data_IF_682057550334
#
_entry.id   IF_682057550334
#
_cell.length_a   1.000
_cell.length_b   1.000
_cell.length_c   1.000
_cell.angle_alpha   90.00
_cell.angle_beta   90.00
_cell.angle_gamma   90.00
#
_symmetry.space_group_name_H-M   'P 1'
#
loop_
_entity.id
_entity.type
_entity.pdbx_description
1 polymer ?
#
# COMPACT_ATOMS: atom_id res chain seq x y z
N UNK A 1 26.07 21.13 14.43
CA UNK A 1 25.33 19.61 15.18
C UNK A 1 25.33 19.96 16.93
N UNK A 2 24.01 20.18 17.70
CA UNK A 2 24.32 20.29 18.55
C UNK A 2 23.68 18.93 19.66
N UNK A 3 24.27 18.29 20.51
CA UNK A 3 25.09 17.38 21.49
C UNK A 3 24.41 17.50 22.21
N UNK A 4 23.94 18.28 23.16
CA UNK A 4 23.04 18.26 24.68
C UNK A 4 22.12 17.01 24.24
N UNK A 5 21.75 16.72 25.82
CA UNK A 5 20.65 15.39 26.05
C UNK A 5 19.64 16.33 25.63
N UNK A 6 19.29 17.97 25.73
CA UNK A 6 17.80 18.10 25.45
C UNK A 6 17.60 17.87 23.58
N UNK A 7 18.96 18.00 23.03
CA UNK A 7 18.74 18.28 21.89
C UNK A 7 18.54 16.30 21.30
N UNK A 8 18.91 15.70 22.11
CA UNK A 8 19.36 14.41 21.51
C UNK A 8 17.75 13.31 21.46
N UNK A 9 16.30 13.77 22.18
CA UNK A 9 15.47 13.35 22.88
C UNK A 9 14.28 13.06 21.78
N UNK A 10 14.78 14.02 20.51
CA UNK A 10 14.15 13.96 19.57
C UNK A 10 14.27 13.50 18.35
N UNK A 11 13.91 12.14 17.82
CA UNK A 11 14.58 12.07 16.44
C UNK A 11 13.12 12.03 15.69
N UNK A 12 13.56 12.47 14.20
CA UNK A 12 12.41 12.00 13.33
C UNK A 12 12.31 10.37 12.94
N UNK A 13 11.07 9.70 12.27
CA UNK A 13 11.66 8.79 11.76
C UNK A 13 12.22 8.52 10.54
N UNK A 14 13.73 7.49 10.80
CA UNK A 14 14.26 7.46 9.10
C UNK A 14 13.94 6.30 8.46
N UNK A 15 13.49 6.62 7.02
CA UNK A 15 14.02 5.72 6.02
C UNK A 15 15.02 4.39 6.57
N UNK A 16 14.42 3.60 5.75
CA UNK A 16 15.17 2.33 6.11
C UNK A 16 16.59 2.54 5.13
N UNK A 17 17.00 3.33 4.00
CA UNK A 17 18.06 3.41 3.68
C UNK A 17 19.06 4.63 4.60
N UNK A 18 18.37 5.71 5.01
CA UNK A 18 19.28 6.36 5.49
C UNK A 18 19.52 5.72 7.03
N UNK A 19 18.64 4.54 7.42
CA UNK A 19 19.35 4.06 8.97
C UNK A 19 20.31 3.58 9.13
N UNK A 20 20.15 2.64 7.88
CA UNK A 20 21.45 1.57 6.97
C UNK A 20 22.49 2.73 6.80
N UNK A 21 22.32 3.58 6.02
CA UNK A 21 24.01 4.73 5.91
C UNK A 21 24.73 5.34 7.01
N UNK A 22 23.57 5.55 8.28
CA UNK A 22 23.92 6.27 9.36
C UNK A 22 24.60 5.58 10.01
N UNK A 23 24.42 4.58 10.42
CA UNK A 23 24.56 3.41 11.15
C UNK A 23 26.05 2.60 10.17
N UNK A 24 26.08 2.65 9.42
CA UNK A 24 27.41 2.06 8.54
C UNK A 24 28.39 3.13 8.83
N UNK A 25 28.30 4.09 9.18
CA UNK A 25 28.68 5.31 9.49
C UNK A 25 29.53 5.41 11.16
N UNK A 26 28.72 5.02 11.69
CA UNK A 26 28.74 5.14 13.15
C UNK A 26 29.31 3.96 13.34
N UNK A 27 29.29 3.07 12.99
CA UNK A 27 29.78 1.56 13.33
C UNK A 27 31.36 1.95 13.02
N UNK A 28 31.73 2.67 12.01
CA UNK A 28 33.13 2.76 11.46
C UNK A 28 33.66 3.34 12.06
N UNK A 29 33.14 4.58 12.64
CA UNK A 29 33.96 5.20 14.16
C UNK A 29 33.72 4.62 15.31
N UNK A 30 32.55 3.66 15.56
CA UNK A 30 32.41 3.00 16.84
C UNK A 30 33.83 1.88 17.09
N UNK A 31 34.11 1.12 15.94
CA UNK A 31 35.16 0.06 15.89
C UNK A 31 36.80 1.32 15.77
N UNK A 32 36.82 2.65 15.47
CA UNK A 32 38.16 3.52 15.37
C UNK A 32 38.26 3.72 16.93
N UNK A 33 37.43 3.78 17.67
CA UNK A 33 37.18 4.26 18.93
C UNK A 33 37.16 3.21 20.29
N UNK A 34 37.06 1.67 19.17
CA UNK A 34 37.22 0.76 20.16
C UNK A 34 36.01 0.05 21.09
N UNK A 35 34.76 0.90 20.77
CA UNK A 35 33.47 0.48 21.01
C UNK A 35 33.18 -0.71 20.66
N UNK A 36 33.21 -1.80 20.93
CA UNK A 36 33.10 -3.16 20.18
C UNK A 36 31.75 -3.59 19.96
N UNK A 37 31.06 -3.04 21.56
CA UNK A 37 29.47 -3.25 21.68
C UNK A 37 28.96 -2.46 20.77
N UNK A 38 29.08 -1.29 20.69
CA UNK A 38 28.58 -0.37 19.61
C UNK A 38 28.61 -0.86 18.37
N UNK A 39 29.87 -1.36 18.02
CA UNK A 39 29.66 -1.47 16.52
C UNK A 39 29.00 -2.71 16.24
N UNK A 40 28.71 -3.79 17.17
CA UNK A 40 28.40 -5.46 16.65
C UNK A 40 27.12 -4.83 16.87
N UNK A 41 26.25 -3.77 17.75
CA UNK A 41 24.98 -3.75 17.64
C UNK A 41 24.61 -2.88 16.52
N UNK A 42 25.35 -1.66 16.05
CA UNK A 42 25.20 -1.24 14.97
C UNK A 42 24.96 -2.27 13.36
N UNK A 43 26.27 -3.53 13.54
CA UNK A 43 25.78 -4.42 12.81
C UNK A 43 24.16 -5.46 12.44
N UNK A 44 24.24 -5.81 13.96
CA UNK A 44 22.51 -6.43 14.42
C UNK A 44 21.42 -5.34 13.44
N UNK A 45 21.74 -4.22 13.84
CA UNK A 45 20.70 -3.24 13.12
C UNK A 45 20.58 -2.91 11.97
N UNK A 46 21.76 -3.14 10.97
CA UNK A 46 22.32 -2.74 9.65
C UNK A 46 21.34 -4.53 9.09
N UNK A 47 21.57 -5.62 9.51
CA UNK A 47 21.59 -6.82 9.54
C UNK A 47 19.65 -7.07 9.17
N UNK A 48 19.06 -6.12 10.33
CA UNK A 48 17.11 -5.82 9.90
C UNK A 48 17.07 -5.58 8.97
N UNK A 49 17.98 -4.37 8.76
CA UNK A 49 17.61 -3.18 8.14
C UNK A 49 17.51 -3.71 6.22
N UNK A 50 18.66 -4.12 6.11
CA UNK A 50 18.79 -5.11 4.98
C UNK A 50 17.78 -5.73 4.49
N UNK A 51 17.37 -6.50 5.90
CA UNK A 51 16.18 -7.55 5.36
C UNK A 51 14.41 -6.85 5.47
N UNK A 52 14.64 -5.80 6.01
CA UNK A 52 13.64 -4.95 5.85
C UNK A 52 13.71 -4.01 4.64
N UNK A 53 14.91 -3.25 3.61
CA UNK A 53 14.89 -3.61 2.37
C UNK A 53 14.17 -4.62 1.76
N UNK A 54 14.41 -5.69 1.67
CA UNK A 54 13.68 -6.98 1.23
C UNK A 54 11.98 -7.20 1.13
N UNK A 55 11.70 -7.07 2.82
CA UNK A 55 10.56 -6.93 2.90
C UNK A 55 9.74 -5.76 1.95
N UNK A 56 10.28 -4.45 2.30
CA UNK A 56 9.65 -3.58 1.37
C UNK A 56 9.98 -3.52 -0.19
N UNK A 57 10.92 -4.22 -0.46
CA UNK A 57 10.86 -4.77 -2.03
C UNK A 57 9.68 -6.00 -2.34
N UNK A 58 9.91 -6.57 -2.01
CA UNK A 58 8.34 -7.74 -2.04
C UNK A 58 7.08 -7.30 -1.33
N UNK A 59 7.11 -6.66 -0.98
CA UNK A 59 5.89 -5.33 -0.76
C UNK A 59 5.58 -4.52 -1.99
N UNK A 60 6.61 -3.85 -2.61
CA UNK A 60 6.73 -3.34 -3.22
C UNK A 60 6.06 -4.30 -4.77
N UNK A 61 7.21 -5.06 -5.13
CA UNK A 61 6.68 -6.22 -6.36
C UNK A 61 5.50 -7.24 -6.39
N UNK A 62 5.02 -7.37 -4.82
CA UNK A 62 3.48 -7.70 -4.39
C UNK A 62 2.66 -6.37 -5.34
N UNK A 63 2.51 -5.40 -4.96
CA UNK A 63 1.63 -4.61 -5.06
C UNK A 63 1.54 -4.40 -7.11
N UNK A 64 2.56 -4.60 -7.74
CA UNK A 64 2.84 -4.52 -9.25
C UNK A 64 2.48 -5.36 -9.49
N UNK A 65 3.06 -6.93 -9.49
CA UNK A 65 2.19 -8.32 -9.94
C UNK A 65 1.40 -8.37 -9.75
N UNK A 66 0.12 -8.57 -10.79
CA UNK A 66 -0.98 -8.96 -10.48
C UNK A 66 -1.43 -10.02 -9.50
N UNK A 67 -1.67 -10.34 -8.76
CA UNK A 67 -1.48 -11.07 -7.40
C UNK A 67 -2.76 -12.04 -6.98
N UNK A 68 -2.96 -12.41 -8.56
CA UNK A 68 -4.00 -13.22 -9.08
C UNK A 68 -3.48 -14.25 -9.78
N UNK A 69 -3.72 -15.54 -9.62
CA UNK A 69 -3.62 -16.22 -11.06
C UNK A 69 -4.14 -15.99 -12.24
N UNK A 70 -3.28 -16.30 -13.82
CA UNK A 70 -3.60 -15.95 -14.78
C UNK A 70 -5.44 -16.64 -14.90
N UNK A 71 -5.47 -17.51 -14.39
CA UNK A 71 -6.88 -17.81 -14.32
C UNK A 71 -7.92 -16.97 -13.49
N UNK A 72 -7.47 -16.01 -12.54
CA UNK A 72 -8.55 -15.52 -11.92
C UNK A 72 -8.30 -14.19 -12.68
N UNK A 73 -7.95 -13.89 -13.48
CA UNK A 73 -7.82 -13.08 -13.99
C UNK A 73 -9.05 -13.25 -15.32
N UNK A 74 -9.23 -14.24 -15.93
CA UNK A 74 -9.79 -14.77 -17.00
C UNK A 74 -11.20 -15.06 -16.04
N UNK A 75 -11.41 -15.97 -15.16
CA UNK A 75 -12.61 -15.76 -14.71
C UNK A 75 -13.14 -13.95 -13.99
N UNK A 76 -12.50 -13.25 -14.12
CA UNK A 76 -12.76 -12.04 -13.43
C UNK A 76 -13.62 -11.26 -14.89
N UNK A 77 -12.31 -11.26 -16.37
CA UNK A 77 -13.04 -10.86 -17.41
C UNK A 77 -14.51 -11.28 -17.76
N UNK A 78 -14.81 -12.67 -17.52
CA UNK A 78 -15.93 -13.34 -16.90
C UNK A 78 -17.27 -13.41 -16.58
N UNK A 79 -16.93 -12.78 -15.48
CA UNK A 79 -18.02 -12.36 -14.59
C UNK A 79 -18.22 -10.71 -14.68
N UNK A 80 -17.36 -9.61 -15.09
CA UNK A 80 -17.38 -8.61 -15.67
C UNK A 80 -18.92 -8.46 -17.15
N UNK A 81 -18.26 -9.70 -17.54
CA UNK A 81 -18.98 -9.24 -18.62
C UNK A 81 -20.49 -10.40 -18.47
N UNK A 82 -20.63 -10.86 -17.84
CA UNK A 82 -21.94 -11.74 -17.01
C UNK A 82 -22.73 -10.56 -16.65
N UNK A 83 -21.90 -9.91 -15.86
CA UNK A 83 -22.83 -8.78 -14.77
C UNK A 83 -23.36 -7.32 -15.81
N UNK A 84 -21.99 -7.25 -17.30
CA UNK A 84 -22.41 -6.03 -17.83
C UNK A 84 -23.67 -6.32 -18.78
N UNK A 85 -23.96 -7.86 -19.02
CA UNK A 85 -25.07 -8.36 -19.94
C UNK A 85 -26.33 -9.00 -18.82
N UNK A 86 -26.56 -9.04 -17.75
CA UNK A 86 -27.31 -8.77 -16.83
C UNK A 86 -27.73 -7.69 -16.38
N UNK A 87 -27.08 -6.58 -16.45
CA UNK A 87 -27.36 -5.16 -16.41
C UNK A 87 -28.34 -4.30 -17.28
N UNK A 88 -27.52 -5.04 -18.69
CA UNK A 88 -28.23 -4.65 -20.33
C UNK A 88 -29.52 -5.10 -20.38
N UNK A 89 -29.53 -6.40 -19.62
CA UNK A 89 -31.38 -6.62 -20.35
C UNK A 89 -32.42 -6.20 -19.34
N UNK A 90 -31.80 -5.78 -17.76
CA UNK A 90 -32.97 -5.09 -16.98
C UNK A 90 -33.26 -3.76 -17.12
N UNK A 91 -31.93 -2.97 -17.75
CA UNK A 91 -32.11 -1.79 -18.55
C UNK A 91 -32.74 -1.64 -19.62
N UNK A 92 -33.10 -2.72 -20.73
CA UNK A 92 -33.62 -3.38 -21.62
C UNK A 92 -35.31 -3.22 -20.84
N UNK A 93 -35.41 -4.24 -20.25
CA UNK A 93 -37.00 -4.66 -20.31
C UNK A 93 -37.53 -3.25 -19.41
N UNK A 94 -36.84 -2.36 -19.02
CA UNK A 94 -36.91 -0.97 -17.64
C UNK A 94 -37.42 -0.05 -19.26
N UNK A 95 -36.65 -0.03 -19.81
CA UNK A 95 -36.75 0.86 -21.10
C UNK A 95 -37.87 0.73 -22.31
N UNK A 96 -38.19 -0.62 -22.14
CA UNK A 96 -39.10 -1.23 -23.38
C UNK A 96 -40.60 -0.91 -22.70
N UNK A 97 -40.59 -1.38 -20.88
CA UNK A 97 -42.06 -1.06 -20.61
C UNK A 97 -42.41 0.34 -20.82
N UNK A 98 -44.29 -0.51 -21.16
CA UNK A 98 -45.53 0.58 -21.04
C UNK A 98 -45.51 1.68 -20.01
N UNK A 99 -45.85 2.54 -20.04
CA UNK A 99 -46.55 3.11 -18.57
C UNK A 99 -47.36 2.38 -18.01
N UNK A 100 -46.87 2.63 -17.05
CA UNK A 100 -48.04 1.83 -15.46
C UNK A 100 -47.57 -0.14 -15.72
N UNK A 101 -46.66 -0.50 -16.78
CA UNK A 101 -46.23 -2.01 -16.67
C UNK A 101 -45.09 -2.65 -15.29
N UNK A 102 -45.68 -2.85 -14.59
CA UNK A 102 -45.24 -3.34 -13.15
C UNK A 102 -44.04 -3.73 -13.15
N UNK A 103 -44.22 -4.99 -14.31
CA UNK A 103 -42.57 -5.85 -14.79
C UNK A 103 -41.43 -4.68 -14.71
N UNK A 104 -41.85 -3.97 -15.86
CA UNK A 104 -40.50 -2.96 -15.78
C UNK A 104 -40.43 -2.27 -15.14
N UNK A 105 -41.09 -1.32 -14.05
CA UNK A 105 -40.82 -1.28 -12.77
C UNK A 105 -40.41 -1.53 -11.73
N UNK A 106 -40.80 -2.96 -11.78
CA UNK A 106 -39.69 -3.72 -10.64
C UNK A 106 -37.95 -4.36 -11.42
N UNK A 107 -38.08 -4.46 -12.80
CA UNK A 107 -36.49 -4.29 -13.80
C UNK A 107 -35.82 -2.75 -13.08
N UNK A 108 -36.68 -1.79 -13.03
CA UNK A 108 -35.71 -0.58 -12.97
C UNK A 108 -35.38 -0.18 -11.18
N UNK A 109 -36.73 -0.89 -10.53
CA UNK A 109 -35.90 -1.29 -8.90
C UNK A 109 -35.04 -2.18 -8.98
N UNK A 110 -34.79 -3.14 -9.21
CA UNK A 110 -34.20 -4.50 -9.07
C UNK A 110 -32.42 -3.84 -9.53
N UNK A 111 -32.93 -3.07 -10.75
CA UNK A 111 -31.42 -2.69 -11.49
C UNK A 111 -30.98 -1.58 -10.12
N UNK A 112 -31.27 -0.79 -9.55
CA UNK A 112 -31.04 -0.07 -8.82
C UNK A 112 -30.53 -0.87 -7.08
N UNK A 113 -31.38 -1.52 -7.23
CA UNK A 113 -30.89 -2.34 -6.06
C UNK A 113 -29.39 -3.36 -6.13
N UNK A 114 -29.79 -3.80 -7.48
CA UNK A 114 -27.85 -4.70 -7.60
C UNK A 114 -26.73 -3.41 -7.25
N UNK A 115 -26.52 -2.18 -8.40
CA UNK A 115 -25.93 -1.38 -8.79
C UNK A 115 -25.77 0.08 -8.18
N UNK A 116 -26.25 0.08 -6.72
CA UNK A 116 -26.39 1.50 -6.39
C UNK A 116 -25.81 2.47 -6.38
N UNK A 117 -24.43 2.05 -7.18
CA UNK A 117 -23.27 3.12 -7.68
C UNK A 117 -22.58 2.70 -9.05
N UNK A 118 -23.60 1.88 -9.65
CA UNK A 118 -23.04 1.43 -11.27
C UNK A 118 -22.35 0.28 -11.33
N UNK A 119 -22.42 0.01 -12.17
CA UNK A 119 -21.77 -1.43 -12.43
C UNK A 119 -20.21 -1.23 -12.49
N UNK A 120 -19.91 0.30 -13.12
CA UNK A 120 -18.44 0.23 -13.19
C UNK A 120 -17.85 0.20 -11.46
N UNK A 121 -19.01 0.32 -10.68
CA UNK A 121 -17.99 0.39 -9.11
C UNK A 121 -17.75 -1.03 -8.67
N UNK A 122 -18.11 -2.15 -9.22
CA UNK A 122 -18.19 -3.77 -9.45
C UNK A 122 -17.28 -3.97 -9.59
N UNK A 123 -17.05 -3.66 -11.43
CA UNK A 123 -16.40 -4.38 -11.89
C UNK A 123 -14.86 -3.50 -12.45
N UNK A 124 -14.73 -2.47 -11.27
CA UNK A 124 -13.26 -2.15 -10.84
C UNK A 124 -12.69 -2.41 -10.01
N UNK A 125 -13.74 -2.77 -9.18
CA UNK A 125 -13.03 -3.18 -7.58
C UNK A 125 -11.84 -4.15 -7.41
N UNK A 126 -11.17 -4.33 -6.54
CA UNK A 126 -10.25 -5.21 -6.16
C UNK A 126 -10.92 -6.69 -5.88
N UNK A 127 -10.29 -7.43 -6.51
CA UNK A 127 -10.68 -8.94 -6.94
C UNK A 127 -11.97 -9.57 -5.68
N UNK A 128 -11.16 -9.36 -4.69
CA UNK A 128 -11.70 -9.83 -3.34
C UNK A 128 -13.55 -9.28 -3.03
N UNK A 129 -13.05 -8.05 -3.12
CA UNK A 129 -14.03 -6.76 -3.06
C UNK A 129 -15.20 -7.07 -4.10
N UNK A 130 -15.21 -7.55 -5.39
CA UNK A 130 -15.63 -7.88 -6.37
C UNK A 130 -16.29 -9.07 -6.01
N UNK A 131 -15.41 -9.93 -5.90
CA UNK A 131 -16.16 -11.45 -5.16
C UNK A 131 -17.23 -11.18 -4.12
N UNK A 132 -17.35 -10.23 -2.73
CA UNK A 132 -17.90 -10.01 -2.22
C UNK A 132 -19.47 -9.68 -2.72
N UNK A 133 -18.99 -8.52 -3.79
CA UNK A 133 -20.06 -7.49 -4.40
C UNK A 133 -20.98 -8.57 -5.21
N UNK A 134 -20.33 -9.15 -6.25
CA UNK A 134 -21.03 -10.75 -6.70
C UNK A 134 -22.05 -11.78 -6.19
N UNK A 135 -21.19 -11.87 -4.80
CA UNK A 135 -22.12 -12.44 -3.68
C UNK A 135 -23.13 -12.22 -3.20
N UNK A 136 -23.20 -10.82 -3.21
CA UNK A 136 -23.87 -10.25 -2.47
C UNK A 136 -25.19 -9.41 -3.82
N UNK A 137 -25.12 -9.87 -4.86
CA UNK A 137 -26.04 -9.37 -6.28
C UNK A 137 -26.59 -10.77 -6.43
N UNK A 138 -25.76 -11.80 -6.25
CA UNK A 138 -26.66 -13.44 -6.38
C UNK A 138 -27.57 -13.70 -5.22
N UNK A 139 -26.75 -13.62 -4.01
CA UNK A 139 -28.29 -12.91 -3.01
C UNK A 139 -29.47 -12.49 -2.99
N UNK A 140 -28.84 -11.23 -3.72
CA UNK A 140 -30.37 -10.54 -3.73
C UNK A 140 -30.96 -11.01 -4.90
N UNK A 141 -30.79 -11.29 -6.13
CA UNK A 141 -31.60 -12.15 -7.22
C UNK A 141 -32.18 -13.48 -6.54
N UNK A 142 -31.56 -14.46 -5.87
CA UNK A 142 -32.24 -15.30 -5.34
C UNK A 142 -33.23 -15.37 -3.82
N UNK A 143 -33.27 -14.20 -3.58
CA UNK A 143 -34.17 -14.09 -2.62
C UNK A 143 -35.21 -14.06 -2.61
N UNK A 144 -36.67 -14.29 -2.00
CA UNK A 144 -37.52 -14.41 -1.95
C UNK A 144 -38.61 -13.02 -2.67
N UNK A 145 -38.09 -12.39 -2.10
CA UNK A 145 -38.47 -10.77 -3.54
C UNK A 145 -38.23 -10.91 -4.17
N UNK A 146 -37.48 -11.18 -5.16
CA UNK A 146 -36.63 -10.83 -6.28
C UNK A 146 -36.78 -12.12 -7.12
N UNK A 147 -37.33 -13.05 -6.98
CA UNK A 147 -37.42 -14.29 -7.46
C UNK A 147 -38.47 -14.60 -8.63
N UNK A 148 -39.89 -14.11 -7.91
CA UNK A 148 -40.73 -14.00 -9.27
C UNK A 148 -40.27 -12.99 -10.99
N UNK A 149 -40.02 -12.08 -9.66
CA UNK A 149 -39.06 -10.61 -10.88
C UNK A 149 -38.22 -11.29 -11.98
N UNK A 150 -37.15 -12.09 -11.41
CA UNK A 150 -36.23 -12.67 -12.05
C UNK A 150 -36.80 -14.02 -13.48
N UNK A 151 -37.65 -14.39 -12.77
CA UNK A 151 -38.06 -15.33 -13.51
C UNK A 151 -39.25 -14.74 -14.52
N UNK A 152 -39.86 -14.05 -14.58
CA UNK A 152 -40.69 -13.15 -15.30
C UNK A 152 -40.14 -12.30 -16.91
N UNK A 153 -38.90 -11.68 -15.96
CA UNK A 153 -37.85 -11.38 -17.47
C UNK A 153 -36.75 -12.23 -17.89
N UNK A 154 -37.09 -13.72 -17.62
CA UNK A 154 -36.18 -14.56 -18.35
C UNK A 154 -35.07 -14.77 -18.19
N UNK A 155 -34.52 -13.70 -16.52
CA UNK A 155 -33.04 -13.84 -16.51
C UNK A 155 -32.37 -14.95 -15.27
N UNK A 156 -32.91 -16.28 -15.15
CA UNK A 156 -32.71 -17.46 -14.63
C UNK A 156 -31.38 -18.22 -15.38
N UNK A 157 -30.63 -18.23 -16.41
CA UNK A 157 -30.00 -18.59 -17.56
C UNK A 157 -28.62 -17.67 -17.11
N UNK A 158 -28.61 -16.16 -16.79
CA UNK A 158 -27.79 -15.09 -16.40
C UNK A 158 -27.12 -15.31 -15.05
N UNK A 159 -28.75 -15.72 -14.23
CA UNK A 159 -28.23 -15.61 -12.59
C UNK A 159 -27.38 -16.90 -12.19
N UNK A 160 -27.69 -18.14 -13.26
CA UNK A 160 -26.96 -19.27 -12.89
C UNK A 160 -25.78 -19.11 -13.75
N UNK A 161 -25.55 -18.78 -14.53
CA UNK A 161 -24.05 -18.46 -15.43
C UNK A 161 -23.07 -17.12 -14.08
N UNK A 162 -23.64 -16.66 -13.27
CA UNK A 162 -23.43 -15.82 -12.60
C UNK A 162 -22.93 -16.43 -11.19
N UNK A 163 -23.53 -17.07 -10.78
CA UNK A 163 -23.68 -18.65 -9.83
C UNK A 163 -22.24 -19.25 -10.15
N UNK A 164 -22.36 -20.37 -11.24
CA UNK A 164 -21.04 -20.81 -11.49
C UNK A 164 -19.65 -20.03 -11.99
N UNK A 165 -20.20 -18.67 -12.32
CA UNK A 165 -18.77 -17.45 -12.29
C UNK A 165 -18.17 -17.36 -10.83
N UNK A 166 -19.13 -16.98 -10.12
CA UNK A 166 -18.64 -16.72 -8.95
C UNK A 166 -18.09 -18.04 -7.95
N UNK A 167 -18.56 -19.40 -8.04
CA UNK A 167 -17.18 -20.33 -7.15
C UNK A 167 -16.17 -20.77 -8.13
N UNK A 168 -15.94 -20.04 -9.39
CA UNK A 168 -14.74 -20.37 -9.78
C UNK A 168 -13.72 -19.04 -9.65
N UNK A 169 -14.72 -18.32 -9.12
CA UNK A 169 -13.90 -16.55 -9.23
C UNK A 169 -13.25 -17.02 -7.79
N UNK A 170 -13.84 -17.45 -6.51
CA UNK A 170 -13.62 -17.95 -5.38
C UNK A 170 -12.67 -18.88 -5.09
N UNK A 171 -12.96 -20.02 -6.13
CA UNK A 171 -11.55 -20.88 -6.19
C UNK A 171 -10.30 -20.41 -6.88
N UNK A 172 -10.64 -19.70 -7.95
CA UNK A 172 -9.18 -18.88 -8.20
C UNK A 172 -8.36 -17.77 -7.55
N UNK A 173 -9.32 -17.31 -6.60
CA UNK A 173 -8.95 -16.32 -5.70
C UNK A 173 -8.39 -16.91 -4.38
N UNK A 174 -8.65 -18.30 -3.90
CA UNK A 174 -8.20 -19.10 -2.91
C UNK A 174 -7.05 -19.54 -3.09
N UNK A 175 -7.18 -20.17 -4.59
CA UNK A 175 -5.72 -20.98 -5.03
C UNK A 175 -4.61 -19.60 -5.64
N UNK A 176 -4.36 -18.37 -5.20
CA UNK A 176 -3.91 -17.51 -5.42
C UNK A 176 -2.90 -17.44 -4.52
N UNK A 177 -1.55 -17.68 -5.06
CA UNK A 177 -0.67 -17.40 -4.17
C UNK A 177 -0.59 -16.36 -3.27
N UNK A 178 -0.74 -16.60 -1.61
CA UNK A 178 -0.89 -14.80 -1.23
C UNK A 178 0.01 -14.41 -0.93
N UNK A 179 0.06 -13.29 -1.39
CA UNK A 179 1.70 -12.66 -1.11
C UNK A 179 1.69 -12.38 0.31
N UNK A 180 2.41 -12.96 0.53
CA UNK A 180 3.67 -13.28 1.88
C UNK A 180 3.68 -12.14 2.74
N UNK A 181 3.80 -11.10 2.50
CA UNK A 181 4.38 -9.60 2.95
C UNK A 181 3.23 -8.70 2.54
N UNK A 182 2.38 -8.72 3.81
CA UNK A 182 1.60 -7.56 4.23
C UNK A 182 2.27 -6.09 4.30
N UNK A 183 1.25 -4.88 4.18
CA UNK A 183 1.89 -3.89 4.54
C UNK A 183 2.15 -3.67 6.40
N UNK A 184 1.06 -3.99 7.36
CA UNK A 184 1.61 -4.53 8.25
C UNK A 184 3.22 -4.79 8.85
N UNK A 185 3.54 -6.43 8.09
CA UNK A 185 5.25 -6.84 8.01
C UNK A 185 5.81 -5.40 7.68
N UNK A 186 5.42 -4.94 6.78
CA UNK A 186 6.41 -3.42 6.19
C UNK A 186 6.43 -2.50 7.51
N UNK A 187 5.26 -2.20 7.87
CA UNK A 187 5.67 -1.32 9.40
C UNK A 187 5.81 -2.11 10.51
N UNK A 188 5.85 -3.05 10.67
CA UNK A 188 6.46 -3.72 11.97
C UNK A 188 8.12 -3.68 12.10
N UNK A 189 8.87 -4.38 10.24
CA UNK A 189 9.80 -4.20 10.38
C UNK A 189 11.12 -2.71 10.39
N UNK A 190 10.34 -1.45 10.13
CA UNK A 190 10.32 -0.45 9.83
C UNK A 190 10.33 0.23 11.13
N UNK A 191 8.77 -0.55 12.03
CA UNK A 191 9.67 0.65 13.36
C UNK A 191 10.34 -0.63 14.11
N UNK A 192 10.65 -1.83 14.01
CA UNK A 192 11.78 -2.64 14.81
C UNK A 192 12.85 -1.65 14.05
N UNK A 193 12.98 -1.47 13.33
CA UNK A 193 14.34 -0.82 12.68
C UNK A 193 14.96 0.84 13.63
N UNK A 194 14.01 1.74 13.39
CA UNK A 194 14.35 2.61 14.17
C UNK A 194 14.07 2.24 15.67
N UNK A 195 13.79 1.32 15.98
CA UNK A 195 13.99 1.16 17.61
C UNK A 195 15.69 1.04 17.78
N UNK A 196 15.72 -0.27 16.73
CA UNK A 196 17.40 -0.11 16.54
C UNK A 196 18.17 0.47 16.35
N UNK A 197 17.68 1.66 15.79
CA UNK A 197 18.96 2.88 15.62
C UNK A 197 18.83 3.53 17.11
N UNK A 198 17.56 3.72 17.51
CA UNK A 198 17.67 4.77 18.54
C UNK A 198 18.09 3.58 20.01
N UNK A 199 18.12 2.62 19.89
CA UNK A 199 19.51 1.93 21.00
C UNK A 199 20.71 2.11 20.82
N UNK A 200 21.32 2.26 19.48
CA UNK A 200 22.34 2.68 19.43
C UNK A 200 23.21 4.31 19.54
N UNK A 201 21.62 4.58 19.78
CA UNK A 201 21.88 6.48 20.09
C UNK A 201 21.97 6.50 21.91
N UNK A 202 21.24 5.33 22.21
CA UNK A 202 21.06 4.99 24.05
C UNK A 202 22.39 4.24 24.00
N UNK A 203 22.63 3.45 23.80
CA UNK A 203 24.13 2.86 23.68
C UNK A 203 25.72 4.03 23.58
N UNK A 204 25.63 5.05 22.70
CA UNK A 204 26.48 5.95 22.71
C UNK A 204 26.30 7.32 23.70
N UNK A 205 25.09 8.09 24.46
CA UNK A 205 24.59 8.27 24.96
C UNK A 205 24.93 7.66 26.83
N UNK A 206 25.34 6.15 26.46
CA UNK A 206 25.19 5.78 28.11
C UNK A 206 27.09 5.71 27.91
N UNK A 207 27.76 5.54 26.81
CA UNK A 207 28.76 5.60 26.78
C UNK A 207 29.54 7.05 27.58
N UNK A 208 28.88 7.72 27.05
CA UNK A 208 29.64 9.45 27.60
C UNK A 208 28.30 10.42 27.84
N UNK A 209 28.19 10.01 29.35
CA UNK A 209 26.42 10.37 30.23
C UNK A 209 27.19 12.01 30.56
N UNK A 210 28.02 12.34 30.72
CA UNK A 210 28.32 13.42 31.29
C UNK A 210 28.10 15.13 30.40
N UNK A 211 28.45 16.38 30.53
CA UNK A 211 28.48 17.25 29.80
C UNK A 211 29.78 17.60 29.93
N UNK A 212 30.85 17.33 30.60
CA UNK A 212 32.04 17.24 29.98
C UNK A 212 32.91 17.52 28.28
N UNK A 213 33.78 18.17 28.02
CA UNK A 213 34.40 18.43 26.62
C UNK A 213 35.02 17.07 26.04
N UNK A 214 34.73 16.98 26.86
CA UNK A 214 35.65 15.13 26.36
C UNK A 214 34.23 14.05 25.94
N UNK A 215 33.35 14.18 26.40
CA UNK A 215 32.17 13.55 26.67
C UNK A 215 30.93 14.59 25.75
N UNK A 216 31.59 15.45 25.31
CA UNK A 216 30.41 16.38 24.22
C UNK A 216 31.48 15.73 22.84
N UNK A 217 32.03 15.96 22.68
CA UNK A 217 33.03 15.59 21.55
C UNK A 217 33.15 14.10 21.14
N UNK A 218 33.03 13.23 21.88
CA UNK A 218 32.83 11.61 21.51
C UNK A 218 31.67 11.85 20.88
N UNK A 219 30.75 12.14 21.92
CA UNK A 219 28.75 12.15 21.12
C UNK A 219 29.07 12.61 20.16
N UNK A 220 29.31 13.62 19.60
CA UNK A 220 29.51 14.71 18.78
C UNK A 220 30.26 13.88 17.86
N UNK A 221 31.12 12.87 17.47
CA UNK A 221 31.74 12.38 16.70
C UNK A 221 30.71 10.80 15.90
N UNK A 222 30.30 9.83 17.52
CA UNK A 222 29.89 9.00 17.58
C UNK A 222 27.73 9.03 16.54
N UNK A 223 27.15 9.82 16.74
CA UNK A 223 26.31 10.90 16.37
C UNK A 223 26.43 11.45 15.41
N UNK A 224 26.80 11.93 15.05
CA UNK A 224 27.26 13.08 14.12
C UNK A 224 26.47 12.25 12.69
N UNK A 225 27.03 10.95 11.96
CA UNK A 225 25.73 10.56 11.04
C UNK A 225 24.83 10.66 11.13
N UNK A 226 24.17 10.54 12.57
CA UNK A 226 22.52 10.09 12.60
C UNK A 226 22.04 11.46 12.66
N UNK A 227 22.82 12.59 13.14
CA UNK A 227 22.38 13.65 13.66
C UNK A 227 22.21 14.14 12.00
N UNK A 228 23.23 14.08 11.14
CA UNK A 228 23.04 14.79 9.67
C UNK A 228 21.43 13.96 9.00
N UNK A 229 21.50 12.81 8.91
CA UNK A 229 20.17 12.61 8.52
C UNK A 229 18.77 13.19 9.00
N UNK A 230 19.35 13.47 10.76
CA UNK A 230 18.12 13.98 11.46
C UNK A 230 17.77 15.43 10.49
N UNK A 231 18.77 16.24 10.42
CA UNK A 231 18.67 17.21 9.89
C UNK A 231 18.44 17.60 8.35
N UNK A 232 19.23 16.27 7.67
CA UNK A 232 18.54 16.28 6.29
C UNK A 232 16.83 16.16 6.14
N UNK A 233 16.57 15.26 7.14
CA UNK A 233 14.42 14.95 7.04
C UNK A 233 14.06 16.08 7.59
N UNK A 234 14.74 17.22 8.74
CA UNK A 234 14.03 18.08 9.32
C UNK A 234 14.05 19.28 8.03
N UNK A 235 15.17 19.71 7.36
CA UNK A 235 14.92 20.15 5.70
C UNK A 235 13.74 19.90 4.89
N UNK A 236 13.66 18.78 4.62
CA UNK A 236 12.50 17.97 4.19
C UNK A 236 11.07 18.72 4.14
N UNK A 237 10.71 18.45 5.31
CA UNK A 237 9.90 18.88 6.60
C UNK A 237 9.60 20.36 6.68
N UNK A 238 10.20 21.14 6.32
CA UNK A 238 10.46 22.59 6.77
C UNK A 238 10.03 23.05 5.04
N UNK A 239 10.87 22.53 3.87
CA UNK A 239 10.37 23.01 3.15
C UNK A 239 9.19 22.05 2.46
N UNK A 240 7.99 21.76 3.49
CA UNK A 240 7.23 21.27 3.00
C UNK A 240 7.08 19.59 2.06
N UNK A 241 8.56 19.08 1.66
CA UNK A 241 8.34 18.44 0.63
C UNK A 241 7.96 16.87 1.31
N UNK A 242 7.81 15.66 0.39
CA UNK A 242 7.90 14.22 0.80
C UNK A 242 9.13 14.08 1.22
N UNK A 243 9.86 13.45 2.06
CA UNK A 243 11.13 12.99 3.16
C UNK A 243 11.73 12.32 1.54
N UNK A 244 12.62 12.13 0.55
CA UNK A 244 12.85 10.93 0.25
C UNK A 244 13.98 9.93 0.55
N UNK A 245 14.55 8.32 0.42
CA UNK A 245 15.04 7.60 0.89
C UNK A 245 16.43 8.18 0.32
N UNK A 246 17.34 7.50 1.03
CA UNK A 246 18.66 7.46 0.19
C UNK A 246 19.09 6.12 -0.19
N UNK A 247 20.21 6.09 -0.78
CA UNK A 247 20.95 4.90 -1.52
C UNK A 247 21.71 4.65 -0.33
N UNK A 248 21.37 3.09 0.49
CA UNK A 248 22.07 3.18 1.91
C UNK A 248 23.97 2.78 1.95
N UNK A 249 24.45 2.65 0.60
CA UNK A 249 25.99 2.31 0.30
C UNK A 249 26.18 3.56 -0.25
N UNK A 250 25.85 4.39 -0.46
CA UNK A 250 26.30 5.81 -0.85
C UNK A 250 25.80 7.07 -0.14
N UNK A 251 24.66 6.43 0.15
CA UNK A 251 24.00 8.43 0.87
C UNK A 251 23.69 8.92 -0.22
N UNK A 252 23.42 8.94 -1.58
CA UNK A 252 22.75 9.53 -2.80
C UNK A 252 21.26 9.39 -2.22
N UNK A 253 20.64 10.56 -2.58
CA UNK A 253 18.98 10.66 -2.76
C UNK A 253 18.49 9.64 -3.41
N UNK A 254 17.31 8.98 -2.84
CA UNK A 254 16.80 7.94 -4.28
C UNK A 254 15.48 8.98 -4.67
N UNK A 255 15.38 9.89 -5.83
CA UNK A 255 14.41 10.24 -6.70
C UNK A 255 13.64 9.39 -6.78
N UNK A 256 12.05 9.78 -6.60
CA UNK A 256 11.34 9.11 -7.30
C UNK A 256 10.85 8.97 -9.15
N UNK A 257 11.26 8.18 -9.52
CA UNK A 257 10.30 8.11 -10.96
C UNK A 257 9.48 9.49 -11.27
N UNK A 258 9.79 10.77 -11.91
CA UNK A 258 8.97 11.48 -12.17
C UNK A 258 7.77 11.29 -12.47
N UNK A 259 6.83 11.86 -10.96
CA UNK A 259 5.41 11.48 -11.38
C UNK A 259 4.87 12.18 -13.22
N UNK A 260 4.35 11.25 -13.89
CA UNK A 260 4.00 11.44 -15.33
C UNK A 260 3.08 13.29 -15.29
N UNK A 261 3.89 13.99 -15.83
CA UNK A 261 2.73 15.28 -15.86
C UNK A 261 1.85 15.07 -16.67
N UNK A 262 0.59 15.30 -15.76
CA UNK A 262 -0.51 15.55 -16.95
C UNK A 262 -0.55 16.36 -18.03
N UNK A 263 -1.29 15.16 -18.85
CA UNK A 263 -1.12 15.78 -20.37
C UNK A 263 -1.57 17.47 -20.08
N UNK A 264 -0.90 18.29 -21.25
CA UNK A 264 -1.25 19.68 -20.89
C UNK A 264 -3.00 19.67 -21.14
N UNK A 265 -3.45 20.79 -20.62
CA UNK A 265 -4.97 21.14 -20.98
C UNK A 265 -4.97 21.43 -21.90
N UNK A 266 -5.76 20.89 -23.15
CA UNK A 266 -6.43 21.35 -24.58
C UNK A 266 -6.91 22.64 -24.27
N UNK A 267 -6.56 23.19 -23.62
CA UNK A 267 -7.82 24.85 -23.48
C UNK A 267 -6.48 25.86 -23.73
N UNK A 268 -5.62 26.18 -23.82
CA UNK A 268 -4.67 26.93 -24.19
C UNK A 268 -3.88 27.30 -25.50
N UNK A 269 -4.62 26.86 -26.66
CA UNK A 269 -4.23 27.07 -27.58
C UNK A 269 -5.56 27.66 -28.67
N UNK A 270 -6.09 29.25 -28.12
CA UNK A 270 -6.74 29.77 -28.80
C UNK A 270 -6.67 31.22 -28.28
N UNK A 271 -6.04 32.12 -29.12
CA UNK A 271 -5.89 33.57 -29.10
C UNK A 271 -4.56 34.07 -29.65
N UNK A 272 -4.42 34.25 -31.02
CA UNK A 272 -3.24 35.11 -31.62
C UNK A 272 -3.41 34.92 -32.81
#
# INVERSE_FOLDING_TARGET
MDATLSALLQFYVFSTGRRIFALTQTKGIATELGHTALANHCDDAMTHDRETLRIESQWASDKGATQYAPEAKQVDILVDVALGALRDSLDADARDAAPGDAVGAAAAKLLQTLFPKGLNAVTNAPFVEQLAEVQRIIACLQSPEWTAIVNDLGLGRRVARLVELEKRYADAIAQSPKGNTTFGDVKDARTKGQQLMLQAVAMILGLHPSDSEADLAARGKLLGPILRQNDAIRAYLRARRSIEDVNPDTGTVLTPPDAVQPPPDPASQGNG
#
